data_IF_547779908222
#
_entry.id   IF_547779908222
#
_cell.length_a   1.000
_cell.length_b   1.000
_cell.length_c   1.000
_cell.angle_alpha   90.00
_cell.angle_beta   90.00
_cell.angle_gamma   90.00
#
_symmetry.space_group_name_H-M   'P 1'
#
loop_
_entity.id
_entity.type
_entity.pdbx_description
1 polymer ?
#
# COMPACT_ATOMS: atom_id res chain seq x y z
N UNK A 1 50.01 -7.28 -40.53
CA UNK A 1 49.48 -8.22 -39.62
C UNK A 1 48.40 -8.00 -38.76
N UNK A 2 47.43 -8.10 -38.70
CA UNK A 2 46.65 -7.41 -37.70
C UNK A 2 46.97 -7.90 -36.11
N UNK A 3 47.42 -6.99 -35.01
CA UNK A 3 47.28 -7.68 -34.02
C UNK A 3 46.31 -8.57 -33.14
N UNK A 4 46.97 -10.03 -32.92
CA UNK A 4 46.06 -10.75 -32.20
C UNK A 4 45.40 -10.24 -30.87
N UNK A 5 45.98 -9.02 -30.22
CA UNK A 5 45.47 -8.21 -29.07
C UNK A 5 44.01 -7.68 -29.49
N UNK A 6 43.48 -7.51 -30.78
CA UNK A 6 42.32 -6.63 -30.83
C UNK A 6 41.35 -8.01 -30.86
N UNK A 7 41.74 -9.35 -31.02
CA UNK A 7 40.73 -10.47 -31.43
C UNK A 7 40.20 -10.33 -29.61
N UNK A 8 41.33 -10.47 -28.48
CA UNK A 8 40.40 -10.63 -27.50
C UNK A 8 39.76 -10.16 -26.80
N UNK A 9 39.32 -8.76 -27.48
CA UNK A 9 38.67 -7.77 -26.75
C UNK A 9 37.13 -7.95 -27.10
N UNK A 10 36.67 -8.46 -28.00
CA UNK A 10 35.50 -8.84 -28.67
C UNK A 10 34.51 -9.96 -27.46
N UNK A 11 35.47 -10.83 -26.80
CA UNK A 11 34.60 -11.25 -25.48
C UNK A 11 34.55 -10.17 -24.07
N UNK A 12 33.81 -9.48 -24.51
CA UNK A 12 33.17 -8.88 -23.21
C UNK A 12 31.85 -9.24 -22.75
N UNK A 13 31.34 -10.50 -22.17
CA UNK A 13 30.13 -10.25 -21.66
C UNK A 13 29.98 -9.39 -20.59
N UNK A 14 29.41 -8.00 -20.83
CA UNK A 14 29.81 -6.94 -19.64
C UNK A 14 28.85 -6.34 -19.41
N UNK A 15 27.80 -6.06 -20.38
CA UNK A 15 26.82 -4.51 -20.41
C UNK A 15 25.90 -5.28 -20.66
N UNK A 16 25.29 -6.23 -21.15
CA UNK A 16 23.95 -6.96 -21.30
C UNK A 16 23.75 -7.74 -20.27
N UNK A 17 24.82 -8.10 -19.26
CA UNK A 17 24.85 -9.04 -18.18
C UNK A 17 24.64 -7.80 -17.27
N UNK A 18 25.18 -6.78 -17.16
CA UNK A 18 25.33 -5.82 -16.09
C UNK A 18 23.61 -5.24 -16.00
N UNK A 19 23.35 -4.58 -17.41
CA UNK A 19 21.98 -4.09 -17.58
C UNK A 19 20.97 -5.08 -16.92
N UNK A 20 21.17 -6.20 -17.65
CA UNK A 20 20.06 -7.39 -17.07
C UNK A 20 20.27 -7.31 -15.54
N UNK A 21 21.25 -7.74 -14.51
CA UNK A 21 21.50 -7.43 -12.93
C UNK A 21 20.99 -6.66 -12.40
N UNK A 22 21.04 -5.56 -13.27
CA UNK A 22 20.29 -3.91 -12.60
C UNK A 22 18.84 -4.05 -13.23
N UNK A 23 18.35 -4.66 -13.96
CA UNK A 23 16.96 -4.50 -14.03
C UNK A 23 16.49 -5.76 -13.11
N UNK A 24 17.20 -6.94 -13.03
CA UNK A 24 17.04 -7.64 -12.29
C UNK A 24 16.87 -7.40 -10.37
N UNK A 25 17.91 -6.31 -9.91
CA UNK A 25 17.32 -5.74 -8.86
C UNK A 25 16.90 -4.75 -8.38
N UNK A 26 16.86 -4.33 -9.53
CA UNK A 26 15.44 -2.75 -9.44
C UNK A 26 13.65 -4.07 -9.25
N UNK A 27 13.48 -4.58 -9.88
CA UNK A 27 12.60 -5.50 -10.06
C UNK A 27 12.05 -6.57 -8.58
N UNK A 28 13.44 -6.36 -7.81
CA UNK A 28 13.36 -7.17 -6.44
C UNK A 28 13.30 -6.64 -5.60
N UNK A 29 13.64 -5.69 -6.01
CA UNK A 29 13.28 -4.48 -4.97
C UNK A 29 11.60 -3.97 -4.82
N UNK A 30 11.28 -3.81 -6.21
CA UNK A 30 10.12 -3.46 -6.25
C UNK A 30 9.04 -4.44 -6.10
N UNK A 31 9.19 -5.71 -6.48
CA UNK A 31 8.50 -7.15 -5.23
C UNK A 31 8.34 -6.77 -3.88
N UNK A 32 10.10 -6.77 -3.33
CA UNK A 32 9.90 -6.59 -1.48
C UNK A 32 9.06 -5.03 -1.45
N UNK A 33 8.84 -4.11 -2.11
CA UNK A 33 8.26 -2.68 -1.63
C UNK A 33 7.01 -3.49 -2.35
N UNK A 34 6.28 -4.07 -2.65
CA UNK A 34 4.99 -4.54 -2.94
C UNK A 34 4.66 -5.48 -1.68
N UNK A 35 5.44 -6.24 -1.30
CA UNK A 35 4.91 -7.22 -0.63
C UNK A 35 4.77 -6.90 0.83
N UNK A 36 5.90 -5.55 0.75
CA UNK A 36 5.56 -5.29 2.58
C UNK A 36 4.40 -4.34 2.90
N UNK A 37 3.79 -3.45 1.32
CA UNK A 37 3.01 -2.77 1.09
C UNK A 37 1.69 -3.41 1.30
N UNK A 38 1.73 -4.55 0.69
CA UNK A 38 0.57 -5.95 1.23
C UNK A 38 0.31 -6.32 2.67
N UNK A 39 1.25 -6.38 3.10
CA UNK A 39 1.71 -7.23 4.26
C UNK A 39 1.11 -6.19 5.33
N UNK A 40 1.19 -4.73 5.24
CA UNK A 40 0.93 -3.51 5.93
C UNK A 40 -0.82 -3.20 5.96
N UNK A 41 -1.32 -2.85 4.87
CA UNK A 41 -2.51 -3.51 4.14
C UNK A 41 -3.59 -4.37 4.90
N UNK A 42 -2.78 -5.65 4.49
CA UNK A 42 -3.64 -6.61 5.74
C UNK A 42 -3.14 -6.82 7.18
N UNK A 43 -2.12 -6.10 8.44
CA UNK A 43 -2.23 -5.96 9.43
C UNK A 43 -3.31 -4.35 9.74
N UNK A 44 -3.54 -3.86 8.90
CA UNK A 44 -4.39 -2.61 8.96
C UNK A 44 -6.13 -2.76 9.11
N UNK A 45 -6.37 -3.75 7.83
CA UNK A 45 -7.15 -4.21 7.97
C UNK A 45 -7.91 -5.37 9.10
N UNK A 46 -7.13 -6.04 9.12
CA UNK A 46 -7.22 -6.99 10.48
C UNK A 46 -7.63 -6.59 11.72
N UNK A 47 -6.94 -5.18 11.95
CA UNK A 47 -6.90 -4.39 13.07
C UNK A 47 -7.89 -3.94 13.05
N UNK A 48 -8.86 -3.27 11.85
CA UNK A 48 -9.50 -2.58 11.37
C UNK A 48 -11.45 -2.94 11.79
N UNK A 49 -11.07 -4.51 11.17
CA UNK A 49 -12.26 -5.25 11.10
C UNK A 49 -12.69 -6.11 12.30
N UNK A 50 -11.63 -6.64 12.73
CA UNK A 50 -11.66 -7.28 14.54
C UNK A 50 -12.76 -7.01 15.65
N UNK A 51 -12.32 -5.11 16.02
CA UNK A 51 -13.52 -4.52 16.81
C UNK A 51 -14.48 -4.72 16.18
N UNK A 52 -15.28 -5.08 14.87
CA UNK A 52 -16.46 -4.99 14.42
C UNK A 52 -17.41 -6.24 14.79
N UNK A 53 -16.40 -7.66 14.60
CA UNK A 53 -16.49 -9.23 14.63
C UNK A 53 -16.57 -9.24 16.32
N UNK A 54 -16.04 -8.51 17.18
CA UNK A 54 -15.62 -8.60 18.39
C UNK A 54 -17.35 -8.11 19.04
N UNK A 55 -17.95 -7.34 18.41
CA UNK A 55 -18.95 -5.67 18.63
C UNK A 55 -20.20 -7.13 18.41
N UNK A 56 -19.98 -7.69 16.82
CA UNK A 56 -21.37 -8.57 16.69
C UNK A 56 -21.38 -9.72 18.06
N UNK A 57 -20.41 -10.31 18.14
CA UNK A 57 -20.30 -11.43 19.15
C UNK A 57 -21.04 -11.19 20.12
N UNK A 58 -20.59 -9.92 20.91
CA UNK A 58 -21.32 -9.30 22.00
C UNK A 58 -22.57 -8.85 21.75
N UNK A 59 -23.23 -8.07 21.09
CA UNK A 59 -24.45 -7.82 20.46
C UNK A 59 -25.52 -9.19 20.41
N UNK A 60 -24.40 -10.67 20.15
CA UNK A 60 -25.60 -11.49 20.29
C UNK A 60 -25.80 -12.43 20.93
N UNK A 61 -24.46 -11.93 21.94
CA UNK A 61 -24.67 -12.83 23.11
C UNK A 61 -25.31 -11.76 24.53
N UNK A 62 -25.67 -10.44 24.22
CA UNK A 62 -26.36 -9.99 24.75
C UNK A 62 -28.06 -9.36 24.20
N UNK A 63 -28.46 -9.70 23.28
CA UNK A 63 -29.59 -9.41 22.67
C UNK A 63 -30.84 -9.63 23.26
N UNK A 64 -30.92 -10.81 24.47
CA UNK A 64 -32.34 -10.83 24.90
C UNK A 64 -32.23 -10.17 26.82
N UNK A 65 -31.10 -9.48 26.80
CA UNK A 65 -30.76 -8.85 27.87
C UNK A 65 -31.94 -7.36 27.21
N UNK A 66 -32.26 -6.64 28.95
CA UNK A 66 -32.75 -5.70 28.79
C UNK A 66 -31.03 -4.47 29.09
N UNK A 67 -31.57 -3.61 28.05
CA UNK A 67 -30.47 -2.45 27.95
C UNK A 67 -30.59 -1.45 28.34
N UNK A 68 -30.23 -0.60 29.43
CA UNK A 68 -30.23 0.76 29.73
C UNK A 68 -30.40 1.69 28.63
N UNK A 69 -30.72 2.71 27.76
CA UNK A 69 -30.84 4.00 27.45
C UNK A 69 -29.40 4.30 26.93
N UNK A 70 -28.57 4.58 27.99
CA UNK A 70 -27.27 4.75 27.74
C UNK A 70 -26.56 3.74 27.05
N UNK A 71 -26.51 2.37 27.49
CA UNK A 71 -25.69 1.76 27.33
C UNK A 71 -26.34 1.13 25.20
N UNK A 72 -27.45 1.37 25.35
CA UNK A 72 -27.76 1.21 23.62
C UNK A 72 -27.08 2.31 22.70
N UNK A 73 -26.76 3.85 23.49
CA UNK A 73 -26.18 4.71 22.61
C UNK A 73 -25.00 4.51 22.32
N UNK A 74 -23.98 4.19 23.61
CA UNK A 74 -22.74 3.83 23.36
C UNK A 74 -22.62 2.60 22.31
N UNK A 75 -23.20 1.29 22.59
CA UNK A 75 -23.20 0.57 21.81
C UNK A 75 -23.69 0.96 20.16
N UNK A 76 -24.26 1.29 19.93
CA UNK A 76 -25.05 2.57 18.80
C UNK A 76 -23.41 3.33 18.13
N UNK A 77 -23.34 4.05 18.67
CA UNK A 77 -22.06 5.14 18.82
C UNK A 77 -20.49 4.12 18.37
N UNK A 78 -20.34 3.26 19.25
CA UNK A 78 -19.32 2.58 18.66
C UNK A 78 -19.68 1.09 17.53
N UNK A 79 -20.60 1.16 17.16
CA UNK A 79 -21.37 0.74 15.74
C UNK A 79 -20.84 0.89 14.46
N UNK A 80 -21.35 2.72 14.91
CA UNK A 80 -21.18 3.27 13.95
C UNK A 80 -19.59 3.82 13.68
N UNK A 81 -18.90 3.83 14.47
CA UNK A 81 -17.17 3.98 14.46
C UNK A 81 -16.53 2.97 14.01
N UNK A 82 -16.99 1.66 14.03
CA UNK A 82 -16.35 0.30 13.66
C UNK A 82 -16.88 -0.44 12.20
N UNK A 83 -18.36 0.15 11.46
CA UNK A 83 -19.12 -0.05 10.41
C UNK A 83 -19.12 0.56 9.39
N UNK A 84 -18.79 1.84 10.40
CA UNK A 84 -19.62 3.08 8.89
C UNK A 84 -17.69 3.65 8.93
N UNK A 85 -17.67 4.34 10.05
CA UNK A 85 -16.27 5.17 9.99
C UNK A 85 -14.91 4.70 9.23
N UNK A 86 -14.80 3.40 10.03
CA UNK A 86 -13.34 2.21 10.00
C UNK A 86 -13.28 1.43 8.71
N UNK A 87 -14.65 1.10 8.30
CA UNK A 87 -14.74 0.13 7.30
C UNK A 87 -14.44 0.90 6.00
N UNK A 88 -15.30 2.34 5.71
CA UNK A 88 -14.61 3.33 4.81
C UNK A 88 -13.50 3.68 4.55
N UNK A 89 -12.55 4.16 6.20
CA UNK A 89 -11.59 4.36 5.78
C UNK A 89 -10.81 3.64 5.24
N UNK A 90 -10.82 1.97 5.19
CA UNK A 90 -9.87 0.73 4.73
C UNK A 90 -10.13 1.17 3.17
N UNK A 91 -11.03 1.78 2.54
CA UNK A 91 -10.97 1.83 0.79
C UNK A 91 -10.15 2.69 0.30
N UNK A 92 -9.87 4.33 0.86
CA UNK A 92 -8.91 4.85 0.81
C UNK A 92 -7.44 4.49 1.49
N UNK A 93 -7.53 3.57 2.50
CA UNK A 93 -6.28 2.80 3.28
C UNK A 93 -5.17 2.85 2.29
N UNK A 94 -5.40 2.12 1.18
CA UNK A 94 -4.18 1.77 0.28
C UNK A 94 -3.52 2.86 -0.16
N UNK A 95 -4.24 3.65 -0.90
CA UNK A 95 -3.86 5.05 -1.09
C UNK A 95 -2.38 5.75 -0.12
N UNK A 96 -3.27 5.98 1.39
CA UNK A 96 -2.16 6.57 2.26
C UNK A 96 -0.90 5.61 3.03
N UNK A 97 -1.39 4.39 2.37
CA UNK A 97 0.07 3.52 2.76
C UNK A 97 1.00 3.65 1.99
N UNK A 98 0.64 3.38 0.35
CA UNK A 98 1.24 3.54 -0.62
C UNK A 98 2.31 4.71 -0.82
N UNK A 99 1.72 5.98 0.21
CA UNK A 99 2.37 7.60 0.17
C UNK A 99 3.21 7.09 1.17
N UNK A 100 2.93 6.65 2.40
CA UNK A 100 3.80 6.65 3.83
C UNK A 100 5.29 5.38 3.53
N UNK A 101 5.03 4.41 2.60
CA UNK A 101 5.88 3.55 2.35
C UNK A 101 6.77 4.07 1.22
N UNK A 102 6.35 3.82 -0.03
CA UNK A 102 7.10 4.04 -1.16
C UNK A 102 7.48 5.70 -1.15
N UNK A 103 9.20 5.58 -1.39
CA UNK A 103 9.36 6.69 -1.90
C UNK A 103 9.47 7.17 -3.49
N UNK A 104 9.51 5.66 -4.28
CA UNK A 104 9.00 6.17 -5.14
C UNK A 104 7.62 6.00 -6.50
N UNK A 105 6.45 6.13 -5.30
CA UNK A 105 5.35 6.12 -5.25
C UNK A 105 4.90 7.68 -5.16
N UNK A 106 5.88 8.67 -4.26
CA UNK A 106 5.58 9.92 -3.22
C UNK A 106 6.22 10.99 -4.79
N UNK A 107 7.47 10.05 -5.80
CA UNK A 107 7.86 10.54 -6.41
C UNK A 107 7.25 10.99 -7.61
N UNK A 108 6.60 9.93 -8.04
CA UNK A 108 5.78 10.09 -9.20
C UNK A 108 4.55 10.27 -9.14
N UNK A 109 3.75 10.85 -7.97
CA UNK A 109 2.96 11.63 -7.69
C UNK A 109 3.08 13.02 -7.53
N UNK A 110 3.85 13.30 -6.93
CA UNK A 110 4.44 14.60 -7.59
C UNK A 110 4.60 14.94 -8.92
N UNK A 111 5.19 14.31 -9.79
CA UNK A 111 6.03 14.07 -10.74
C UNK A 111 4.23 14.68 -11.86
N UNK A 112 3.33 13.84 -11.43
CA UNK A 112 1.61 13.88 -11.94
C UNK A 112 0.89 15.10 -11.68
N UNK A 113 1.46 15.64 -9.88
CA UNK A 113 0.74 17.12 -9.61
C UNK A 113 1.73 18.23 -10.32
N UNK A 114 2.75 17.84 -10.77
CA UNK A 114 3.58 19.20 -11.21
C UNK A 114 3.31 19.31 -12.85
N UNK A 115 2.74 17.82 -13.69
CA UNK A 115 2.75 17.92 -14.79
C UNK A 115 0.77 18.59 -15.27
N UNK A 116 0.13 18.39 -13.78
CA UNK A 116 -1.27 18.57 -13.76
C UNK A 116 -1.15 20.32 -13.52
N UNK A 117 -0.75 20.58 -13.50
CA UNK A 117 -0.41 22.24 -12.33
C UNK A 117 -0.37 22.95 -13.72
N UNK A 118 1.27 22.61 -14.44
CA UNK A 118 1.53 23.04 -15.69
C UNK A 118 0.45 23.13 -16.70
N UNK A 119 -0.76 21.84 -16.73
CA UNK A 119 -1.36 21.69 -17.72
C UNK A 119 -2.52 22.85 -17.62
N UNK A 120 -2.85 22.73 -16.53
CA UNK A 120 -4.22 24.12 -15.97
C UNK A 120 -3.20 25.49 -16.41
N UNK A 121 -2.25 25.59 -15.85
CA UNK A 121 -1.57 27.07 -16.10
C UNK A 121 -1.62 27.21 -17.37
N UNK A 122 -1.42 26.52 -18.39
CA UNK A 122 -1.00 26.92 -19.50
C UNK A 122 -2.69 26.96 -20.58
N UNK A 123 -3.62 27.04 -19.86
CA UNK A 123 -4.98 27.20 -20.54
C UNK A 123 -5.31 28.45 -20.05
#
# INVERSE_FOLDING_TARGET
>A
MKSLKQLRSRVQPRIEDKEKSQSINVLRKRDRDLIKIVFIEVIFYVISTMPFSIYLIYKMMTDYLIKSRERKQIESFINYIFQSFIMYLNTGLPFYIYISTSSSFRRDLKRIFIKFYAFIMRK
#
